data_IF_089767137657
#
_entry.id   IF_089767137657
#
_cell.length_a   1.000
_cell.length_b   1.000
_cell.length_c   1.000
_cell.angle_alpha   90.00
_cell.angle_beta   90.00
_cell.angle_gamma   90.00
#
_symmetry.space_group_name_H-M   'P 1'
#
loop_
_entity.id
_entity.type
_entity.pdbx_description
1 polymer ?
#
# COMPACT_ATOMS: atom_id res chain seq x y z
N UNK A 1 14.73 -36.20 -6.05
CA UNK A 1 13.05 -35.94 -5.98
C UNK A 1 12.85 -37.01 -5.36
N UNK A 2 12.54 -36.99 -3.82
CA UNK A 2 12.12 -37.76 -3.02
C UNK A 2 10.62 -36.86 -2.32
N UNK A 3 9.78 -37.53 -2.95
CA UNK A 3 8.48 -37.10 -2.42
C UNK A 3 7.71 -36.45 -2.59
N UNK A 4 8.12 -34.79 -2.71
CA UNK A 4 7.29 -33.64 -3.40
C UNK A 4 6.05 -34.00 -4.14
N UNK A 5 4.75 -33.60 -3.81
CA UNK A 5 3.86 -33.65 -4.94
C UNK A 5 3.71 -32.45 -5.80
N UNK A 6 4.60 -31.37 -5.63
CA UNK A 6 4.37 -30.31 -5.73
C UNK A 6 5.93 -29.77 -6.27
N UNK A 7 6.26 -29.35 -7.68
CA UNK A 7 7.70 -28.44 -8.15
C UNK A 7 7.78 -27.11 -7.55
N UNK A 8 8.73 -26.40 -6.67
CA UNK A 8 8.46 -25.05 -7.02
C UNK A 8 9.46 -24.61 -8.04
N UNK A 9 9.94 -23.46 -8.39
CA UNK A 9 10.60 -22.99 -9.29
C UNK A 9 12.19 -23.24 -8.23
N UNK A 10 12.60 -22.99 -7.56
CA UNK A 10 13.74 -23.26 -6.65
C UNK A 10 14.57 -25.26 -6.53
N UNK A 11 12.79 -25.58 -6.70
CA UNK A 11 13.28 -27.30 -7.05
C UNK A 11 13.98 -27.52 -8.35
N UNK A 12 13.89 -26.49 -9.76
CA UNK A 12 13.96 -26.98 -11.42
C UNK A 12 15.16 -26.15 -11.14
N UNK A 13 15.61 -25.13 -10.45
CA UNK A 13 16.93 -24.13 -10.13
C UNK A 13 17.82 -25.34 -9.92
N UNK A 14 17.79 -25.88 -8.27
CA UNK A 14 18.83 -26.62 -7.92
C UNK A 14 18.93 -28.04 -9.02
N UNK A 15 18.06 -28.00 -9.82
CA UNK A 15 17.72 -29.44 -10.61
C UNK A 15 18.95 -29.16 -12.14
N UNK A 16 18.70 -27.96 -12.16
CA UNK A 16 19.40 -28.06 -13.48
C UNK A 16 20.79 -27.15 -13.15
N UNK A 17 21.15 -26.58 -11.64
CA UNK A 17 22.44 -26.64 -11.39
C UNK A 17 23.39 -27.74 -10.21
N UNK A 18 22.35 -28.97 -10.79
CA UNK A 18 22.77 -30.35 -10.19
C UNK A 18 23.40 -31.00 -11.12
N UNK A 19 22.94 -30.88 -12.58
CA UNK A 19 23.63 -31.55 -13.64
C UNK A 19 25.15 -31.20 -13.63
N UNK A 20 26.07 -31.46 -13.72
CA UNK A 20 27.41 -31.15 -14.18
C UNK A 20 27.90 -31.02 -15.69
N UNK A 21 27.08 -31.99 -16.41
CA UNK A 21 26.95 -31.77 -17.83
C UNK A 21 26.29 -30.95 -18.58
N UNK A 22 25.64 -29.66 -18.14
CA UNK A 22 24.50 -28.95 -18.74
C UNK A 22 25.14 -27.63 -19.19
N UNK A 23 24.95 -27.35 -20.12
CA UNK A 23 25.38 -26.07 -20.78
C UNK A 23 25.12 -24.74 -19.43
N UNK A 24 24.17 -24.56 -19.16
CA UNK A 24 23.22 -23.61 -18.07
C UNK A 24 24.10 -24.17 -17.24
N UNK A 25 24.23 -24.84 -15.97
CA UNK A 25 25.01 -25.15 -15.39
C UNK A 25 26.49 -24.56 -14.80
N UNK A 26 27.12 -24.83 -16.35
CA UNK A 26 28.43 -24.59 -16.53
C UNK A 26 28.20 -22.89 -16.79
N UNK A 27 27.17 -22.33 -17.29
CA UNK A 27 27.00 -20.92 -17.54
C UNK A 27 26.86 -20.03 -16.03
N UNK A 28 25.99 -21.04 -15.40
CA UNK A 28 25.72 -20.40 -13.95
C UNK A 28 27.18 -20.39 -13.12
N UNK A 29 28.06 -21.30 -13.33
CA UNK A 29 29.00 -21.17 -12.50
C UNK A 29 30.03 -20.29 -12.99
N UNK A 30 30.39 -20.10 -13.89
CA UNK A 30 30.99 -18.75 -14.60
C UNK A 30 30.24 -17.16 -14.35
N UNK A 31 28.75 -17.54 -13.85
CA UNK A 31 28.50 -16.14 -13.16
C UNK A 31 28.84 -16.06 -11.40
N UNK A 32 29.15 -17.67 -11.02
CA UNK A 32 29.38 -17.19 -9.68
C UNK A 32 28.32 -18.24 -9.13
N UNK A 33 27.53 -18.74 -9.71
CA UNK A 33 26.22 -19.52 -9.50
C UNK A 33 26.52 -20.90 -9.37
N UNK A 34 26.37 -21.08 -7.85
CA UNK A 34 26.71 -22.92 -7.82
C UNK A 34 25.76 -23.00 -6.44
N UNK A 35 25.02 -24.50 -6.70
CA UNK A 35 24.68 -25.53 -6.16
C UNK A 35 24.40 -25.05 -4.65
N UNK A 36 25.63 -24.93 -4.31
CA UNK A 36 25.97 -24.93 -2.58
C UNK A 36 26.40 -23.33 -2.87
N UNK A 37 26.01 -22.41 -2.91
CA UNK A 37 25.60 -21.22 -3.23
C UNK A 37 23.94 -20.71 -2.80
N UNK A 38 23.60 -21.65 -3.97
CA UNK A 38 22.23 -21.52 -3.69
C UNK A 38 21.48 -21.59 -2.78
N UNK A 39 22.09 -23.10 -2.47
CA UNK A 39 21.58 -23.63 -0.87
C UNK A 39 22.03 -23.28 0.42
N UNK A 40 23.23 -22.48 0.58
CA UNK A 40 23.14 -21.61 1.26
C UNK A 40 22.11 -20.10 1.90
N UNK A 41 22.01 -19.69 0.45
CA UNK A 41 20.93 -18.30 0.27
C UNK A 41 19.21 -18.75 0.88
N UNK A 42 18.92 -20.11 0.35
CA UNK A 42 17.78 -21.08 0.86
C UNK A 42 17.97 -21.55 2.67
N UNK A 43 19.02 -21.81 2.84
CA UNK A 43 19.16 -21.87 4.58
C UNK A 43 19.50 -20.38 5.17
N UNK A 44 19.82 -19.37 4.55
CA UNK A 44 20.12 -18.37 5.19
C UNK A 44 18.33 -17.59 5.15
N UNK A 45 17.55 -17.92 4.05
CA UNK A 45 15.96 -17.77 3.91
C UNK A 45 15.48 -18.27 4.40
N UNK A 46 15.47 -19.82 4.57
CA UNK A 46 14.69 -20.46 5.70
C UNK A 46 15.43 -20.53 7.07
N UNK A 47 15.79 -20.24 7.46
CA UNK A 47 16.42 -19.56 8.89
C UNK A 47 15.80 -17.86 9.17
N UNK A 48 15.42 -17.21 8.01
CA UNK A 48 14.44 -15.80 8.11
C UNK A 48 12.86 -16.37 8.10
N UNK A 49 12.96 -17.27 7.24
CA UNK A 49 11.34 -18.06 7.55
C UNK A 49 10.85 -19.01 8.69
N UNK A 50 11.96 -19.52 9.36
CA UNK A 50 11.69 -20.04 10.31
C UNK A 50 12.03 -19.48 11.66
N UNK A 51 12.46 -18.32 11.80
CA UNK A 51 12.75 -17.81 12.58
C UNK A 51 10.79 -17.12 12.92
N UNK A 52 10.23 -17.70 13.33
CA UNK A 52 9.32 -17.61 14.73
C UNK A 52 8.78 -16.04 14.48
N UNK A 53 7.18 -16.09 14.81
CA UNK A 53 6.79 -15.16 15.15
C UNK A 53 4.82 -15.97 15.38
N UNK A 54 5.13 -17.14 14.40
CA UNK A 54 4.27 -17.98 14.76
C UNK A 54 4.13 -19.87 15.13
N UNK A 55 4.61 -19.72 16.21
CA UNK A 55 4.70 -21.21 17.03
C UNK A 55 3.02 -21.11 17.45
N UNK A 56 2.04 -22.02 16.68
CA UNK A 56 0.88 -22.87 17.28
C UNK A 56 1.09 -22.77 18.42
N UNK A 57 -0.27 -22.24 19.46
CA UNK A 57 -0.51 -22.97 20.85
C UNK A 57 -0.58 -24.19 21.40
N UNK A 58 -0.10 -25.23 20.35
CA UNK A 58 0.09 -26.56 21.07
C UNK A 58 1.39 -27.11 21.53
N UNK A 59 2.45 -26.27 21.31
CA UNK A 59 3.59 -26.93 22.41
C UNK A 59 3.85 -26.47 24.05
N UNK A 60 2.71 -26.79 24.50
CA UNK A 60 2.19 -26.36 26.10
C UNK A 60 2.33 -27.67 26.88
N UNK A 61 3.67 -28.34 26.63
CA UNK A 61 4.34 -29.60 27.56
C UNK A 61 5.62 -29.75 27.21
N UNK A 62 6.56 -28.81 28.14
CA UNK A 62 7.41 -29.12 28.64
C UNK A 62 8.83 -28.39 27.85
N UNK A 63 9.58 -27.30 28.67
CA UNK A 63 10.80 -26.95 28.39
C UNK A 63 10.97 -25.08 27.85
N UNK A 64 10.97 -24.97 29.29
CA UNK A 64 11.17 -23.08 29.61
C UNK A 64 12.61 -22.80 29.21
N UNK A 65 11.99 -21.94 27.34
CA UNK A 65 12.98 -20.71 26.67
C UNK A 65 12.36 -19.95 26.59
N UNK A 66 12.12 -18.76 27.48
CA UNK A 66 11.70 -17.34 27.04
C UNK A 66 11.63 -17.30 25.71
N UNK A 67 10.81 -17.42 24.65
CA UNK A 67 10.82 -16.93 23.76
C UNK A 67 10.56 -14.97 23.96
N UNK A 68 11.37 -14.38 23.16
CA UNK A 68 10.49 -13.04 23.35
C UNK A 68 9.48 -12.89 22.59
N UNK A 69 8.44 -12.52 23.26
CA UNK A 69 7.19 -11.75 22.62
C UNK A 69 7.23 -10.63 21.52
N UNK A 70 6.99 -11.24 20.09
CA UNK A 70 7.59 -10.01 19.07
C UNK A 70 6.40 -8.29 19.45
N UNK A 71 7.60 -7.68 19.47
CA UNK A 71 7.33 -5.98 20.10
C UNK A 71 5.99 -5.83 19.32
N UNK A 72 4.87 -5.12 20.00
CA UNK A 72 4.05 -4.18 19.02
C UNK A 72 4.61 -3.68 17.82
N UNK A 73 5.75 -3.35 17.90
CA UNK A 73 5.97 -2.22 16.38
C UNK A 73 7.02 -3.47 15.17
N UNK A 74 7.47 -4.31 15.60
CA UNK A 74 7.74 -5.66 14.96
C UNK A 74 6.52 -5.97 14.40
N UNK A 75 5.32 -6.79 15.33
CA UNK A 75 3.83 -6.70 14.45
C UNK A 75 3.64 -5.72 13.68
N UNK A 76 3.75 -4.38 14.24
CA UNK A 76 3.08 -3.29 12.75
C UNK A 76 4.00 -3.63 11.52
N UNK A 77 5.45 -3.72 11.65
CA UNK A 77 6.34 -3.38 10.56
C UNK A 77 5.85 -4.70 9.64
N UNK A 78 5.61 -5.91 10.21
CA UNK A 78 5.00 -7.21 9.46
C UNK A 78 3.76 -7.01 8.62
N UNK A 79 3.16 -6.13 8.87
CA UNK A 79 1.37 -5.58 8.01
C UNK A 79 1.66 -4.27 7.92
N UNK A 80 2.20 -3.39 8.16
CA UNK A 80 2.03 -2.43 8.15
C UNK A 80 3.09 -1.72 7.40
N UNK A 81 3.01 -0.32 6.66
CA UNK A 81 4.22 0.52 6.15
C UNK A 81 4.14 1.40 6.84
N UNK A 82 5.65 2.10 7.60
CA UNK A 82 4.97 3.59 8.19
C UNK A 82 5.12 4.44 7.09
N UNK A 83 4.51 5.61 6.77
CA UNK A 83 4.17 6.44 5.44
C UNK A 83 4.85 7.83 6.44
N UNK A 84 5.20 7.86 7.48
CA UNK A 84 6.26 9.08 8.31
C UNK A 84 7.57 8.93 8.06
N UNK A 85 8.01 7.52 7.60
CA UNK A 85 9.51 7.54 7.27
C UNK A 85 9.71 7.11 5.91
N UNK A 86 8.91 7.21 5.02
CA UNK A 86 8.72 7.39 3.67
C UNK A 86 8.40 8.90 3.13
N UNK A 87 7.93 9.77 3.54
CA UNK A 87 7.77 11.30 3.50
C UNK A 87 8.17 11.59 2.78
N UNK A 88 9.68 11.59 1.97
CA UNK A 88 10.15 12.50 1.69
C UNK A 88 9.97 11.68 -0.23
N UNK A 89 9.50 10.69 0.18
CA UNK A 89 9.17 9.34 -1.44
C UNK A 89 7.75 10.32 -2.22
N UNK A 90 7.10 10.84 -1.33
CA UNK A 90 5.70 11.19 -1.51
C UNK A 90 5.66 12.67 -2.06
N UNK A 91 4.65 12.92 -3.03
CA UNK A 91 4.66 14.03 -3.57
C UNK A 91 3.73 15.08 -2.89
N UNK A 92 4.17 16.52 -2.75
CA UNK A 92 3.06 17.39 -2.65
C UNK A 92 1.75 17.07 -2.66
N UNK A 93 0.96 17.38 -1.61
CA UNK A 93 -0.35 17.05 -1.84
C UNK A 93 -0.84 18.88 -2.17
N UNK A 94 -0.78 18.64 -3.59
CA UNK A 94 -1.42 20.15 -3.90
C UNK A 94 -3.16 19.90 -4.58
N UNK A 95 -3.91 20.87 -4.63
CA UNK A 95 -5.00 21.49 -5.22
C UNK A 95 -5.85 20.22 -3.87
N UNK A 96 -5.87 20.00 -3.02
CA UNK A 96 -6.14 19.53 -1.80
C UNK A 96 -6.46 19.95 0.11
N UNK A 97 -6.46 20.82 -0.44
CA UNK A 97 -5.88 21.99 0.91
C UNK A 97 -6.91 21.81 1.88
N UNK A 98 -8.33 22.06 1.41
CA UNK A 98 -9.67 21.98 2.41
C UNK A 98 -9.84 20.37 2.55
N UNK A 99 -9.67 19.44 2.10
CA UNK A 99 -9.49 17.80 2.20
C UNK A 99 -8.87 17.79 3.51
N UNK A 100 -8.14 17.74 3.20
CA UNK A 100 -6.40 17.87 4.30
C UNK A 100 -6.81 19.05 5.46
N UNK A 101 -7.03 19.52 5.70
CA UNK A 101 -7.19 20.71 6.64
C UNK A 101 -8.54 19.56 7.41
N UNK A 102 -9.53 19.41 6.78
CA UNK A 102 -10.67 18.35 7.24
C UNK A 102 -10.57 17.28 8.00
N UNK A 103 -9.46 16.59 7.54
CA UNK A 103 -8.54 15.34 7.55
C UNK A 103 -7.95 15.50 9.17
N UNK A 104 -7.13 16.39 9.23
CA UNK A 104 -6.34 17.28 10.45
C UNK A 104 -6.95 17.31 11.03
N UNK A 105 -8.78 17.78 11.07
CA UNK A 105 -9.35 18.41 12.11
C UNK A 105 -10.10 16.97 12.33
N UNK A 106 -10.40 16.47 11.69
CA UNK A 106 -10.84 15.08 12.49
C UNK A 106 -10.17 14.42 13.33
N UNK A 107 -8.76 14.44 12.81
CA UNK A 107 -7.54 13.10 13.46
C UNK A 107 -7.93 13.83 14.59
N UNK A 108 -7.66 14.93 14.90
CA UNK A 108 -7.27 15.88 16.02
C UNK A 108 -8.74 15.97 16.79
N UNK A 109 -9.83 15.44 17.03
CA UNK A 109 -10.82 15.40 17.71
C UNK A 109 -10.57 14.23 18.83
N UNK A 110 -11.66 14.55 20.10
CA UNK A 110 -11.43 14.07 21.12
C UNK A 110 -12.54 12.58 20.61
N UNK A 111 -13.61 13.30 20.12
CA UNK A 111 -14.57 11.57 19.75
C UNK A 111 -14.75 12.13 18.07
N UNK A 112 -14.98 10.69 17.56
CA UNK A 112 -15.32 10.37 16.08
C UNK A 112 -13.90 11.35 15.27
N UNK A 113 -12.90 10.62 15.82
CA UNK A 113 -11.21 10.44 15.32
C UNK A 113 -10.94 10.00 14.08
N UNK A 114 -11.91 9.13 13.39
CA UNK A 114 -11.56 8.77 12.61
C UNK A 114 -12.61 9.02 11.52
N UNK A 115 -11.84 8.95 10.43
CA UNK A 115 -11.88 9.57 8.95
C UNK A 115 -12.07 8.04 7.97
N UNK A 116 -12.99 9.41 6.94
CA UNK A 116 -13.10 8.37 6.07
C UNK A 116 -13.38 9.20 4.74
N UNK A 117 -12.12 8.83 3.53
CA UNK A 117 -12.28 9.47 2.64
C UNK A 117 -13.32 8.89 1.75
N UNK A 118 -14.05 9.57 0.70
CA UNK A 118 -14.78 9.31 -0.17
C UNK A 118 -14.73 9.70 -1.65
N UNK A 119 -14.46 9.06 -2.40
CA UNK A 119 -14.18 9.26 -4.14
C UNK A 119 -14.12 8.70 -4.64
N UNK A 120 -14.25 8.72 -6.28
CA UNK A 120 -14.23 7.96 -7.45
C UNK A 120 -12.56 7.49 -7.31
N UNK A 121 -12.37 6.07 -8.43
CA UNK A 121 -11.09 5.74 -8.35
C UNK A 121 -10.17 6.95 -8.96
N UNK A 122 -8.45 6.73 -8.60
CA UNK A 122 -7.99 7.80 -8.98
C UNK A 122 -7.83 9.14 -8.94
N UNK A 123 -8.92 9.87 -7.74
CA UNK A 123 -9.31 11.06 -7.03
C UNK A 123 -7.92 11.51 -6.33
N UNK A 124 -7.14 10.82 -5.92
CA UNK A 124 -6.11 11.00 -5.17
C UNK A 124 -5.97 10.99 -3.20
N UNK A 125 -7.24 9.91 -2.93
CA UNK A 125 -7.31 9.54 -1.77
C UNK A 125 -6.44 9.35 -1.23
N UNK A 126 -5.23 8.58 -1.62
CA UNK A 126 -4.47 8.41 -0.52
C UNK A 126 -3.08 9.54 -0.62
N UNK A 127 -3.27 9.93 -1.36
CA UNK A 127 -2.18 11.25 -1.90
C UNK A 127 -2.51 12.44 -0.32
N UNK A 128 -3.69 12.67 0.01
CA UNK A 128 -4.40 13.33 1.19
C UNK A 128 -3.63 12.68 2.25
N UNK A 129 -3.51 11.22 2.52
CA UNK A 129 -3.20 10.41 3.81
C UNK A 129 -1.82 10.75 3.19
N UNK A 130 -0.73 10.52 2.29
CA UNK A 130 0.34 10.72 2.69
C UNK A 130 0.72 12.58 2.68
N UNK A 131 0.37 13.28 2.21
CA UNK A 131 0.23 14.83 2.48
C UNK A 131 0.29 14.64 4.31
N UNK A 132 -0.84 14.47 4.80
CA UNK A 132 -0.95 13.70 6.55
C UNK A 132 0.26 13.58 6.90
N UNK A 133 0.86 12.22 6.35
CA UNK A 133 1.82 12.13 6.92
C UNK A 133 3.56 13.10 6.88
N UNK A 134 3.40 13.79 5.78
CA UNK A 134 4.74 14.60 5.68
C UNK A 134 4.21 15.80 6.24
N UNK A 135 2.98 16.56 6.51
CA UNK A 135 2.78 17.73 7.55
C UNK A 135 2.90 16.86 8.93
N UNK A 136 2.96 16.01 9.46
CA UNK A 136 3.53 15.37 10.70
C UNK A 136 4.97 15.58 10.79
N UNK A 137 5.42 15.59 9.86
CA UNK A 137 6.88 15.16 9.67
C UNK A 137 7.35 16.19 10.29
N UNK A 138 7.10 17.01 9.07
CA UNK A 138 7.33 18.52 9.12
C UNK A 138 7.18 19.60 10.23
N UNK A 139 5.94 19.10 11.06
CA UNK A 139 5.38 19.97 12.14
C UNK A 139 4.77 20.61 11.91
N UNK A 140 3.99 20.91 10.79
CA UNK A 140 2.93 21.50 10.42
C UNK A 140 1.49 21.29 10.71
N UNK A 141 1.95 20.30 11.91
CA UNK A 141 0.33 20.12 12.78
C UNK A 141 -0.30 20.47 13.98
N UNK A 142 -1.29 20.63 14.17
CA UNK A 142 -1.69 20.63 16.02
C UNK A 142 -1.02 20.12 16.65
N UNK A 143 -0.36 20.20 17.54
CA UNK A 143 0.13 19.63 18.67
C UNK A 143 -0.46 18.72 19.52
N UNK A 144 -2.17 18.32 19.33
CA UNK A 144 -2.20 16.92 19.30
C UNK A 144 -1.59 15.87 18.75
N UNK A 145 -1.40 15.74 17.27
CA UNK A 145 -1.21 14.76 16.19
C UNK A 145 0.19 14.88 16.04
N UNK A 146 1.16 16.00 16.35
CA UNK A 146 2.70 16.30 16.12
C UNK A 146 3.45 15.00 16.25
N UNK A 147 3.01 13.98 17.22
CA UNK A 147 3.57 12.95 17.54
C UNK A 147 3.40 11.21 17.13
N UNK A 148 2.28 11.79 16.06
CA UNK A 148 1.43 10.76 15.81
C UNK A 148 1.88 9.90 14.36
N UNK A 149 2.51 8.68 14.37
CA UNK A 149 2.57 8.00 13.23
C UNK A 149 1.59 7.18 12.42
N UNK A 150 1.74 7.68 10.84
CA UNK A 150 0.11 7.08 10.16
C UNK A 150 1.11 5.87 9.73
N UNK A 151 0.40 4.55 9.91
CA UNK A 151 0.70 3.39 9.60
C UNK A 151 -0.27 2.64 8.28
N UNK A 152 0.42 2.62 7.31
CA UNK A 152 -0.70 2.42 6.13
C UNK A 152 -0.68 0.35 6.37
N UNK A 153 -2.12 -0.05 6.27
CA UNK A 153 -2.20 -1.77 6.27
C UNK A 153 -2.21 -2.13 4.71
N UNK A 154 -1.14 -2.99 5.27
CA UNK A 154 -0.75 -3.89 3.95
C UNK A 154 -2.21 -5.32 3.73
N UNK A 155 -2.85 -5.15 3.33
CA UNK A 155 -4.09 -6.47 3.27
C UNK A 155 -3.31 -7.60 2.34
N UNK A 156 -2.66 -7.38 1.47
CA UNK A 156 -1.76 -8.77 1.00
C UNK A 156 -1.09 -9.17 1.52
N UNK A 157 -0.19 -8.54 3.10
CA UNK A 157 0.35 -8.92 3.58
C UNK A 157 0.10 -10.22 4.76
N UNK A 158 -1.12 -9.51 5.03
CA UNK A 158 -2.17 -9.69 5.85
C UNK A 158 -2.44 -11.48 5.62
N UNK A 159 -2.61 -11.59 4.01
CA UNK A 159 -3.68 -12.86 3.50
C UNK A 159 -2.57 -13.48 3.03
N UNK A 160 -1.04 -13.10 2.97
CA UNK A 160 -0.42 -14.05 2.32
C UNK A 160 0.01 -14.97 2.95
N UNK A 161 0.62 -16.09 2.33
CA UNK A 161 0.77 -17.53 3.25
C UNK A 161 -0.17 -18.16 4.15
N UNK A 162 -1.41 -17.70 4.25
CA UNK A 162 -2.54 -17.97 5.44
C UNK A 162 -3.12 -19.15 4.64
N UNK A 163 -3.23 -20.34 5.47
CA UNK A 163 -4.01 -21.59 4.30
C UNK A 163 -5.21 -22.08 5.30
N UNK A 164 -5.36 -21.38 6.17
CA UNK A 164 -6.86 -21.79 6.87
C UNK A 164 -7.04 -20.50 7.80
N UNK A 165 -8.26 -20.05 8.07
CA UNK A 165 -9.49 -19.01 7.94
C UNK A 165 -8.29 -18.52 9.34
N UNK A 166 -8.07 -19.76 10.51
CA UNK A 166 -7.85 -19.02 12.09
C UNK A 166 -6.21 -18.49 11.33
N UNK A 167 -5.39 -18.95 10.57
CA UNK A 167 -4.14 -18.25 10.45
C UNK A 167 -4.67 -16.73 10.50
N UNK A 168 -5.31 -16.56 9.29
CA UNK A 168 -5.47 -14.80 8.98
C UNK A 168 -6.34 -14.26 10.51
N UNK A 169 -7.31 -15.08 11.27
CA UNK A 169 -7.98 -14.75 12.32
C UNK A 169 -6.58 -14.44 13.51
N UNK A 170 -5.81 -15.50 13.82
CA UNK A 170 -4.99 -14.53 14.60
C UNK A 170 -3.70 -13.90 14.13
N UNK A 171 -3.38 -13.50 13.36
CA UNK A 171 -3.06 -12.14 12.65
C UNK A 171 -3.45 -11.03 12.57
N UNK A 172 -4.94 -10.99 12.64
CA UNK A 172 -5.60 -10.28 12.78
C UNK A 172 -6.41 -9.23 14.36
N UNK A 173 -6.02 -10.60 15.33
CA UNK A 173 -6.10 -10.34 16.95
C UNK A 173 -4.46 -9.82 17.50
N UNK A 174 -3.58 -10.23 16.65
CA UNK A 174 -1.83 -9.66 16.78
C UNK A 174 -1.94 -8.19 16.86
N UNK A 175 -2.43 -8.04 15.59
CA UNK A 175 -2.44 -6.92 14.97
C UNK A 175 -3.16 -6.05 15.28
N UNK A 176 -4.37 -6.43 16.27
CA UNK A 176 -5.60 -5.19 16.87
C UNK A 176 -4.54 -5.04 18.53
N UNK A 177 -4.09 -6.05 19.33
CA UNK A 177 -3.64 -6.03 20.05
C UNK A 177 -2.34 -5.09 20.07
N UNK A 178 -1.20 -5.00 19.11
CA UNK A 178 -0.20 -4.16 18.56
C UNK A 178 -0.54 -3.23 18.68
N UNK A 179 -2.06 -2.38 17.73
CA UNK A 179 -2.58 -0.96 17.49
C UNK A 179 -3.03 -0.72 19.11
N UNK A 180 -3.78 -1.63 19.73
CA UNK A 180 -3.94 -1.20 21.42
C UNK A 180 -3.09 -0.58 22.59
N UNK A 181 -1.75 -0.82 22.07
CA UNK A 181 -0.86 -0.66 22.68
C UNK A 181 -0.23 0.38 22.53
N UNK A 182 0.17 0.96 21.29
CA UNK A 182 0.80 2.05 20.80
C UNK A 182 -0.22 3.38 20.53
N UNK A 183 -0.44 4.15 21.34
CA UNK A 183 -1.54 5.22 21.32
C UNK A 183 -1.08 6.26 20.27
N UNK A 184 0.33 5.95 20.05
CA UNK A 184 0.44 7.26 18.95
C UNK A 184 0.65 7.00 17.10
N UNK A 185 -0.57 6.40 16.98
CA UNK A 185 -0.86 5.36 15.36
C UNK A 185 -2.28 6.19 15.26
N UNK A 186 -1.84 6.23 13.90
CA UNK A 186 -3.26 6.63 12.94
C UNK A 186 -2.64 5.37 11.81
N UNK A 187 -4.12 4.53 12.18
CA UNK A 187 -3.78 3.55 11.12
C UNK A 187 -4.88 4.01 9.51
N UNK A 188 -3.98 3.87 8.64
CA UNK A 188 -4.39 4.22 6.96
C UNK A 188 -4.81 2.78 6.55
N UNK A 189 -6.43 2.72 6.29
CA UNK A 189 -6.68 1.34 5.82
C UNK A 189 -7.26 2.09 4.03
N UNK A 190 -6.52 1.34 3.15
CA UNK A 190 -7.13 1.59 2.01
C UNK A 190 -8.30 0.55 1.79
N UNK A 191 -8.97 0.78 0.67
CA UNK A 191 -10.46 -0.17 0.33
C UNK A 191 -10.68 -0.62 1.09
N UNK A 192 -10.81 0.08 2.43
CA UNK A 192 -11.79 -0.40 3.46
C UNK A 192 -12.81 -1.27 3.85
N UNK A 193 -13.67 -1.16 3.06
CA UNK A 193 -14.56 -1.98 2.38
C UNK A 193 -14.35 -3.32 2.45
N UNK A 194 -13.24 -3.63 1.98
CA UNK A 194 -12.59 -4.81 1.95
C UNK A 194 -12.68 -5.62 3.12
N UNK A 195 -12.46 -4.64 4.15
CA UNK A 195 -12.04 -5.47 5.65
C UNK A 195 -13.74 -5.57 6.32
N UNK A 196 -14.55 -4.54 5.90
CA UNK A 196 -15.76 -3.97 6.89
C UNK A 196 -17.11 -4.76 5.82
N UNK A 197 -17.00 -5.08 4.79
CA UNK A 197 -17.54 -5.61 3.68
C UNK A 197 -18.09 -7.23 3.92
N UNK A 198 -16.59 -7.62 4.37
CA UNK A 198 -16.27 -9.18 4.00
C UNK A 198 -17.23 -10.50 5.08
N UNK A 199 -18.13 -9.79 5.82
CA UNK A 199 -19.24 -10.57 6.19
C UNK A 199 -20.16 -11.23 6.13
N UNK A 200 -20.35 -10.98 4.81
CA UNK A 200 -21.93 -11.10 4.03
C UNK A 200 -21.91 -12.54 2.74
N UNK A 201 -21.17 -13.19 2.88
CA UNK A 201 -20.83 -13.75 1.59
C UNK A 201 -20.12 -15.44 2.82
N UNK A 202 -21.22 -16.39 2.66
CA UNK A 202 -20.25 -17.63 3.14
C UNK A 202 -19.12 -17.40 2.68
N UNK A 203 -17.76 -17.44 3.45
CA UNK A 203 -16.21 -17.82 2.61
C UNK A 203 -15.52 -17.29 2.68
N UNK A 204 -16.03 -15.64 3.08
CA UNK A 204 -14.65 -14.63 3.12
C UNK A 204 -14.52 -14.41 4.22
N UNK A 205 -13.20 -14.11 4.79
CA UNK A 205 -12.78 -13.85 5.87
C UNK A 205 -12.97 -12.20 6.72
N UNK A 206 -13.92 -12.67 7.99
CA UNK A 206 -14.36 -11.73 8.34
C UNK A 206 -13.88 -10.85 9.26
N UNK A 207 -12.32 -10.02 8.60
CA UNK A 207 -11.84 -8.78 9.33
C UNK A 207 -12.71 -7.64 9.77
N UNK A 208 -13.55 -7.52 9.71
CA UNK A 208 -14.57 -6.43 10.32
C UNK A 208 -14.99 -6.55 11.80
N UNK A 209 -15.27 -7.77 11.73
CA UNK A 209 -15.58 -8.29 12.87
C UNK A 209 -14.54 -8.02 13.82
N UNK A 210 -13.19 -8.31 13.84
CA UNK A 210 -12.50 -8.34 14.82
C UNK A 210 -11.82 -7.12 14.50
N UNK A 211 -11.69 -5.85 13.86
CA UNK A 211 -11.52 -4.72 13.95
C UNK A 211 -12.48 -3.73 14.97
N UNK A 212 -13.58 -3.92 14.73
CA UNK A 212 -15.01 -3.86 15.00
C UNK A 212 -14.67 -3.33 16.88
N UNK A 213 -14.44 -4.32 17.43
CA UNK A 213 -13.94 -3.72 18.88
C UNK A 213 -13.34 -2.69 18.99
N UNK A 214 -12.16 -2.63 18.19
CA UNK A 214 -10.52 -1.82 18.55
C UNK A 214 -11.56 -0.34 17.60
N UNK A 215 -12.07 -0.28 16.70
CA UNK A 215 -12.67 1.04 16.41
C UNK A 215 -13.77 1.26 17.17
N UNK A 216 -14.59 0.18 17.86
CA UNK A 216 -15.36 0.40 18.81
C UNK A 216 -15.13 1.14 20.05
N UNK A 217 -14.07 1.07 20.28
CA UNK A 217 -13.26 1.29 21.71
C UNK A 217 -12.80 3.23 21.44
N UNK A 218 -12.62 3.71 20.50
CA UNK A 218 -12.28 4.93 20.17
C UNK A 218 -11.28 5.26 20.64
N UNK A 219 -10.18 4.18 20.90
CA UNK A 219 -8.33 4.39 21.67
C UNK A 219 -7.96 4.49 20.06
N UNK A 220 -8.44 3.48 19.20
CA UNK A 220 -7.66 3.67 17.65
C UNK A 220 -8.02 4.72 16.55
N UNK A 221 -7.43 5.98 16.52
CA UNK A 221 -7.80 6.44 15.59
C UNK A 221 -7.26 5.86 13.96
N UNK A 222 -8.58 5.67 12.93
CA UNK A 222 -8.41 5.16 11.59
C UNK A 222 -8.82 6.01 10.33
N UNK A 223 -7.87 6.28 9.32
CA UNK A 223 -8.37 6.98 8.36
C UNK A 223 -8.87 5.48 7.16
N UNK A 224 -10.24 5.73 6.43
CA UNK A 224 -10.24 4.70 5.80
C UNK A 224 -10.10 5.49 4.08
N UNK A 225 -10.10 4.70 3.30
CA UNK A 225 -10.35 5.32 2.00
C UNK A 225 -11.02 4.00 1.33
N UNK A 226 -12.41 4.44 0.39
CA UNK A 226 -12.88 4.29 -0.39
C UNK A 226 -13.94 5.20 -1.14
N UNK A 227 -14.61 4.07 -2.34
CA UNK A 227 -15.27 4.77 -3.30
C UNK A 227 -16.42 5.47 -2.69
N UNK A 228 -17.59 5.70 -3.19
CA UNK A 228 -18.71 6.41 -2.74
C UNK A 228 -20.03 5.34 -2.79
N UNK A 229 -19.35 4.76 -3.82
CA UNK A 229 -20.25 3.58 -4.30
C UNK A 229 -20.46 2.14 -3.50
N UNK A 230 -19.14 1.86 -2.59
CA UNK A 230 -18.79 0.85 -1.66
C UNK A 230 -19.07 1.13 -0.35
N UNK A 231 -18.85 2.88 0.28
CA UNK A 231 -19.11 3.44 1.26
C UNK A 231 -20.98 2.83 1.27
N UNK A 232 -21.64 3.62 0.24
CA UNK A 232 -22.85 3.06 0.34
C UNK A 232 -23.63 2.13 0.97
N UNK A 233 -22.88 0.99 -0.69
CA UNK A 233 -23.22 -0.44 0.25
C UNK A 233 -22.64 -0.72 1.51
N UNK A 234 -21.36 -0.64 1.80
CA UNK A 234 -21.31 -0.97 3.47
C UNK A 234 -21.60 -0.25 4.43
N UNK A 235 -20.58 0.80 4.41
CA UNK A 235 -20.88 1.74 5.19
C UNK A 235 -22.74 2.35 5.96
N UNK A 236 -22.76 2.68 5.33
CA UNK A 236 -24.40 3.11 5.28
C UNK A 236 -25.29 2.42 6.09
N UNK A 237 -25.26 0.75 5.66
CA UNK A 237 -25.87 -0.06 6.26
C UNK A 237 -24.99 -0.57 8.04
N UNK A 238 -24.25 -0.08 8.26
CA UNK A 238 -23.21 -0.94 9.58
C UNK A 238 -23.00 0.62 10.46
N UNK A 239 -24.77 0.78 10.90
CA UNK A 239 -24.84 2.29 11.35
C UNK A 239 -23.78 2.27 12.75
N UNK A 240 -23.40 1.25 13.01
CA UNK A 240 -22.43 1.52 14.69
C UNK A 240 -21.09 2.24 14.13
N UNK A 241 -20.68 1.32 12.83
CA UNK A 241 -19.57 2.10 12.52
C UNK A 241 -19.43 3.53 12.11
N UNK A 242 -20.72 4.11 11.12
CA UNK A 242 -21.13 5.14 10.19
C UNK A 242 -21.00 6.34 11.37
N UNK A 243 -21.36 6.11 12.81
CA UNK A 243 -21.81 7.01 13.87
C UNK A 243 -19.90 7.62 14.22
N UNK A 244 -19.18 6.98 13.56
CA UNK A 244 -17.80 7.03 14.80
C UNK A 244 -16.86 7.62 13.07
N UNK A 245 -17.45 7.37 12.40
CA UNK A 245 -16.52 8.12 11.14
C UNK A 245 -17.03 9.55 10.78
N UNK A 246 -16.23 9.77 10.54
CA UNK A 246 -16.25 11.62 9.61
C UNK A 246 -16.23 11.37 8.06
N UNK A 247 -16.94 11.59 7.55
CA UNK A 247 -17.52 11.40 5.81
C UNK A 247 -16.43 12.78 5.86
N UNK A 248 -15.20 12.28 4.62
CA UNK A 248 -14.76 13.16 4.04
C UNK A 248 -14.54 13.20 2.48
N UNK A 249 -15.32 14.43 1.41
CA UNK A 249 -15.77 13.99 0.12
C UNK A 249 -14.73 14.22 -0.55
N UNK A 250 -14.02 13.48 -1.39
CA UNK A 250 -13.11 13.72 -2.45
C UNK A 250 -13.19 13.86 -3.98
N UNK A 251 -13.66 14.82 -4.02
CA UNK A 251 -14.05 15.04 -5.92
C UNK A 251 -13.07 15.08 -6.71
N UNK A 252 -13.45 14.80 -8.08
CA UNK A 252 -12.35 14.91 -8.87
C UNK A 252 -11.75 16.51 -9.15
N UNK A 253 -10.46 16.67 -9.04
CA UNK A 253 -9.76 17.91 -9.15
C UNK A 253 -10.85 18.76 -10.68
N UNK A 254 -10.66 19.79 -10.30
CA UNK A 254 -10.68 21.10 -11.92
C UNK A 254 -9.43 21.01 -12.30
N UNK A 255 -9.95 21.50 -13.63
CA UNK A 255 -8.60 21.21 -14.67
C UNK A 255 -7.24 22.10 -14.17
N UNK A 256 -7.82 22.88 -13.58
CA UNK A 256 -6.08 23.74 -13.07
C UNK A 256 -5.48 23.35 -12.01
N UNK A 257 -6.09 22.51 -10.99
CA UNK A 257 -5.77 21.91 -9.92
C UNK A 257 -5.07 20.95 -10.60
N UNK A 258 -5.99 19.87 -11.03
CA UNK A 258 -5.32 18.67 -12.04
C UNK A 258 -4.06 19.05 -12.76
N UNK A 259 -4.21 20.21 -13.74
CA UNK A 259 -2.54 20.28 -14.46
C UNK A 259 -1.69 20.90 -13.24
N UNK A 260 -2.07 21.68 -12.37
CA UNK A 260 -0.71 21.68 -11.39
C UNK A 260 -0.04 20.43 -10.58
N UNK A 261 -1.24 19.64 -10.18
CA UNK A 261 -0.78 18.32 -9.18
C UNK A 261 -0.21 17.87 -10.93
N UNK A 262 -0.21 17.55 -11.83
CA UNK A 262 0.78 16.99 -12.87
C UNK A 262 2.10 17.40 -13.18
N UNK A 263 2.08 18.71 -13.21
CA UNK A 263 3.34 19.53 -13.47
C UNK A 263 3.80 19.34 -12.33
N UNK A 264 3.14 19.41 -10.99
CA UNK A 264 4.27 18.73 -9.84
C UNK A 264 4.94 17.50 -9.49
N UNK A 265 4.20 16.25 -10.49
CA UNK A 265 4.80 15.12 -10.04
C UNK A 265 5.62 14.71 -11.16
N UNK A 266 5.35 15.54 -12.31
CA UNK A 266 6.65 14.89 -13.81
C UNK A 266 7.91 14.38 -13.33
N UNK A 267 8.49 15.04 -12.59
CA UNK A 267 10.19 14.50 -12.18
C UNK A 267 10.12 13.21 -11.98
N UNK A 268 9.40 12.82 -10.93
CA UNK A 268 9.54 11.31 -10.78
C UNK A 268 8.96 10.42 -12.16
N UNK A 269 8.35 10.74 -12.56
CA UNK A 269 8.00 10.87 -14.27
C UNK A 269 9.30 10.39 -14.84
N UNK A 270 9.94 11.76 -15.52
CA UNK A 270 10.62 12.22 -16.06
C UNK A 270 12.20 11.23 -15.59
N UNK A 271 12.62 11.31 -14.10
CA UNK A 271 13.39 10.23 -13.62
C UNK A 271 13.66 8.68 -14.07
N UNK A 272 12.13 8.06 -13.96
CA UNK A 272 11.57 6.68 -13.81
C UNK A 272 12.04 6.52 -15.85
N UNK A 273 11.76 7.50 -16.40
CA UNK A 273 11.51 6.69 -18.19
C UNK A 273 12.77 7.75 -18.65
N UNK A 274 13.44 8.43 -18.05
CA UNK A 274 15.06 9.14 -18.41
C UNK A 274 14.42 9.87 -19.66
N UNK A 275 13.49 10.89 -19.60
CA UNK A 275 13.06 11.52 -20.51
C UNK A 275 12.55 12.62 -19.96
N UNK A 276 12.81 13.75 -20.66
CA UNK A 276 12.27 15.03 -19.86
C UNK A 276 11.07 15.15 -20.86
N UNK A 277 9.67 15.82 -19.61
CA UNK A 277 8.16 15.88 -20.27
C UNK A 277 8.36 17.83 -20.26
N UNK A 278 7.50 18.12 -21.92
CA UNK A 278 7.45 19.22 -21.87
C UNK A 278 6.46 20.08 -21.00
N UNK A 279 6.27 21.21 -20.39
CA UNK A 279 5.02 21.53 -19.73
C UNK A 279 3.51 21.73 -20.47
N UNK A 280 3.73 22.62 -21.32
CA UNK A 280 2.35 22.26 -22.53
C UNK A 280 1.86 20.72 -23.14
N UNK A 281 3.19 19.00 -22.82
CA UNK A 281 2.73 18.25 -23.26
C UNK A 281 1.53 17.90 -22.07
N UNK A 282 2.29 18.20 -20.55
CA UNK A 282 1.57 17.56 -19.79
C UNK A 282 0.13 18.11 -19.24
N UNK A 283 0.29 19.77 -19.71
CA UNK A 283 -1.26 20.36 -19.53
C UNK A 283 -2.30 19.84 -20.76
N UNK A 284 -1.73 19.61 -21.98
CA UNK A 284 -2.78 19.00 -22.83
C UNK A 284 -3.24 17.78 -22.70
N UNK A 285 -1.81 16.46 -22.01
CA UNK A 285 -2.86 15.45 -21.47
C UNK A 285 -3.61 15.38 -20.48
N UNK A 286 -4.10 16.53 -19.67
CA UNK A 286 -4.80 16.87 -18.50
C UNK A 286 -6.24 17.02 -19.40
N UNK A 287 -6.18 17.93 -20.45
CA UNK A 287 -7.57 18.51 -21.38
C UNK A 287 -7.99 17.68 -22.37
N UNK A 288 -7.14 16.71 -22.99
CA UNK A 288 -7.53 15.57 -23.76
C UNK A 288 -7.83 14.50 -22.88
N UNK A 289 -6.89 14.13 -21.58
CA UNK A 289 -7.97 12.96 -20.70
C UNK A 289 -9.22 13.48 -20.66
N UNK A 290 -9.56 14.75 -20.20
CA UNK A 290 -10.70 15.33 -19.63
C UNK A 290 -11.85 15.15 -20.74
N UNK A 291 -11.26 15.85 -21.95
CA UNK A 291 -12.47 15.52 -23.50
C UNK A 291 -12.87 14.18 -23.79
N UNK A 292 -11.51 12.98 -23.53
CA UNK A 292 -11.86 11.75 -24.28
C UNK A 292 -11.97 10.70 -23.47
N UNK A 293 -11.99 10.72 -22.01
CA UNK A 293 -11.78 9.82 -21.00
C UNK A 293 -12.74 9.85 -19.96
N UNK A 294 -14.27 9.47 -20.47
CA UNK A 294 -14.91 9.42 -19.56
C UNK A 294 -15.36 8.37 -18.12
N UNK A 295 -14.02 7.28 -18.09
CA UNK A 295 -14.32 6.63 -17.81
C UNK A 295 -13.69 6.19 -16.26
N UNK A 296 -12.57 7.30 -16.02
CA UNK A 296 -11.15 7.49 -15.37
C UNK A 296 -11.63 8.49 -14.93
N UNK A 297 -11.21 9.34 -13.86
CA UNK A 297 -11.02 10.21 -13.17
C UNK A 297 -9.74 11.27 -13.16
N UNK A 298 -9.99 12.08 -13.07
CA UNK A 298 -8.63 13.69 -12.89
C UNK A 298 -7.93 12.94 -11.38
N UNK A 299 -6.33 12.85 -10.96
CA UNK A 299 -5.34 13.42 -11.78
C UNK A 299 -5.22 12.03 -12.77
N UNK A 300 -5.88 10.99 -12.33
CA UNK A 300 -5.04 9.47 -12.56
C UNK A 300 -5.14 9.17 -14.46
N UNK A 301 -6.22 9.74 -14.77
CA UNK A 301 -6.10 9.72 -16.40
C UNK A 301 -5.01 10.30 -17.20
N UNK A 302 -5.11 11.59 -16.69
CA UNK A 302 -3.83 12.18 -17.29
C UNK A 302 -2.25 11.57 -16.97
N UNK A 303 -2.07 10.94 -15.85
CA UNK A 303 -0.85 10.25 -15.37
C UNK A 303 -0.86 9.15 -16.59
N UNK A 304 -1.71 8.74 -16.70
CA UNK A 304 -1.91 7.03 -17.91
C UNK A 304 -1.54 7.43 -18.73
N UNK A 305 -1.98 9.00 -19.78
CA UNK A 305 -1.52 9.28 -20.93
C UNK A 305 0.42 9.59 -21.14
N UNK A 306 0.73 10.73 -20.09
CA UNK A 306 2.39 10.52 -19.40
C UNK A 306 3.11 9.63 -19.73
N UNK A 307 2.40 8.41 -18.27
CA UNK A 307 2.96 7.51 -18.45
C UNK A 307 3.18 6.42 -19.75
N UNK A 308 1.97 6.34 -20.38
CA UNK A 308 2.04 5.37 -21.73
C UNK A 308 2.97 6.79 -22.71
N UNK A 309 3.17 7.83 -23.14
CA UNK A 309 4.11 7.97 -23.65
C UNK A 309 5.68 8.01 -23.80
N UNK A 310 5.75 7.93 -22.58
CA UNK A 310 7.00 8.14 -21.99
C UNK A 310 7.68 6.62 -21.90
N UNK A 311 6.93 5.71 -21.86
CA UNK A 311 6.96 4.13 -22.41
C UNK A 311 6.80 4.03 -23.73
N UNK A 312 6.09 4.34 -24.39
CA UNK A 312 6.64 4.29 -25.66
C UNK A 312 7.67 4.92 -26.35
N UNK A 313 8.06 6.24 -25.90
CA UNK A 313 9.34 6.34 -26.49
C UNK A 313 10.24 5.82 -25.46
N UNK A 314 10.53 4.95 -24.87
CA UNK A 314 11.73 4.24 -24.43
C UNK A 314 11.43 2.69 -24.83
N UNK A 315 10.27 2.23 -25.13
CA UNK A 315 10.61 1.22 -26.15
C UNK A 315 11.19 1.15 -27.79
N UNK A 316 11.07 2.60 -28.03
CA UNK A 316 11.84 2.66 -29.22
C UNK A 316 13.56 2.11 -29.37
N UNK A 317 13.83 2.07 -31.27
CA UNK A 317 15.40 1.78 -31.30
C UNK A 317 16.02 3.03 -30.11
N UNK A 318 17.40 2.89 -30.02
CA UNK A 318 17.86 4.03 -29.26
C UNK A 318 18.32 5.26 -30.22
N UNK A 319 18.30 5.21 -31.69
CA UNK A 319 18.04 6.30 -32.30
C UNK A 319 16.85 6.91 -32.59
N UNK A 320 16.09 6.49 -32.41
CA UNK A 320 14.55 7.12 -32.65
C UNK A 320 14.05 7.53 -31.25
N UNK A 321 14.89 7.76 -30.63
CA UNK A 321 14.49 8.08 -28.98
C UNK A 321 14.22 9.92 -28.51
N UNK A 322 13.22 9.82 -28.27
CA UNK A 322 13.37 11.91 -28.15
C UNK A 322 13.62 11.57 -26.55
N UNK A 323 14.51 13.23 -26.46
CA UNK A 323 14.94 13.00 -25.18
C UNK A 323 14.16 14.39 -24.60
N UNK A 324 12.86 14.56 -25.54
CA UNK A 324 11.82 15.20 -24.45
C UNK A 324 10.53 14.66 -25.17
N UNK A 325 9.88 14.69 -24.53
CA UNK A 325 7.87 14.32 -24.89
C UNK A 325 7.74 15.25 -25.07
N UNK A 326 6.74 16.03 -25.95
CA UNK A 326 6.17 17.16 -26.48
C UNK A 326 4.78 17.03 -26.71
N UNK A 327 4.34 18.08 -27.26
CA UNK A 327 2.45 18.08 -27.45
C UNK A 327 2.37 16.71 -28.51
N UNK A 328 3.09 16.36 -29.48
CA UNK A 328 2.67 15.61 -30.26
C UNK A 328 3.11 14.09 -30.23
N UNK A 329 3.75 14.06 -29.51
CA UNK A 329 3.69 12.38 -28.39
C UNK A 329 2.24 11.99 -27.50
N UNK A 330 1.84 13.67 -27.13
CA UNK A 330 0.74 13.32 -26.73
C UNK A 330 -0.48 12.85 -27.42
N UNK A 331 -1.01 13.79 -28.58
CA UNK A 331 -1.91 13.51 -29.05
C UNK A 331 -2.04 12.46 -30.19
#
# INVERSE_FOLDING_TARGET
FQGKKNLNQLDIVLSILGEENSVAAQYAEQMGLNKSKVMGWMQETSNFENDQIFRTADDHLGGSSRGNQPTPREVLMQFCTNMNENYDEYDDCVGRRNELKDLVQTVARKKKSNAILTGGSGVGKTAIVQGLAKLIVEGHVPDIIKDKVVWELDMTKLVAGTKYRGDFEDRMRALGEALEKEPDIILFIDEIHTIIGAGSTSGTMDAGNMLKPALASGKLKVIGATTDEEYRKVFEKETALARRFTKIVVGEPDLASAKEVLLNTLVSYEDYHNVTIHEEAAELAVDLSHQYIFNKKLPDKAFDIIDRACAFNRILPPEERLDMINVDEIR
#
